data_IF_010233296860
#
_entry.id   IF_010233296860
#
_cell.length_a   1.000
_cell.length_b   1.000
_cell.length_c   1.000
_cell.angle_alpha   90.00
_cell.angle_beta   90.00
_cell.angle_gamma   90.00
#
_symmetry.space_group_name_H-M   'P 1'
#
loop_
_entity.id
_entity.type
_entity.pdbx_description
1 polymer ?
#
# COMPACT_ATOMS: atom_id res chain seq x y z
N UNK A 1 7.69 9.44 -58.04
CA UNK A 1 7.79 10.68 -56.89
C UNK A 1 6.52 10.67 -56.29
N UNK A 2 5.65 11.64 -57.40
CA UNK A 2 4.84 12.17 -56.78
C UNK A 2 3.50 10.89 -56.19
N UNK A 3 3.43 10.19 -57.04
CA UNK A 3 2.37 8.96 -57.17
C UNK A 3 2.79 8.41 -55.85
N UNK A 4 3.96 7.72 -55.76
CA UNK A 4 4.03 7.34 -54.25
C UNK A 4 4.55 8.18 -52.77
N UNK A 5 4.44 9.44 -53.19
CA UNK A 5 3.88 10.33 -52.16
C UNK A 5 2.76 10.01 -51.46
N UNK A 6 1.81 10.27 -52.74
CA UNK A 6 0.35 10.17 -52.44
C UNK A 6 -0.01 8.56 -51.70
N UNK A 7 0.60 7.79 -52.13
CA UNK A 7 0.23 6.32 -51.83
C UNK A 7 0.76 6.33 -50.47
N UNK A 8 1.53 6.79 -50.00
CA UNK A 8 2.33 7.35 -48.58
C UNK A 8 1.70 8.00 -48.03
N UNK A 9 0.88 9.00 -48.15
CA UNK A 9 0.05 9.90 -47.59
C UNK A 9 -1.11 9.49 -47.06
N UNK A 10 -2.08 8.48 -48.21
CA UNK A 10 -2.94 8.15 -48.05
C UNK A 10 -3.13 6.80 -46.76
N UNK A 11 -2.02 6.00 -46.54
CA UNK A 11 -2.07 4.87 -45.95
C UNK A 11 -1.63 5.58 -44.36
N UNK A 12 -0.56 6.61 -44.45
CA UNK A 12 -0.82 7.18 -43.23
C UNK A 12 -2.30 7.57 -42.83
N UNK A 13 -2.91 8.19 -43.74
CA UNK A 13 -4.21 9.20 -43.00
C UNK A 13 -5.56 7.99 -42.80
N UNK A 14 -5.51 6.65 -43.54
CA UNK A 14 -6.04 5.16 -42.92
C UNK A 14 -5.76 5.02 -41.60
N UNK A 15 -4.23 5.12 -40.78
CA UNK A 15 -3.81 4.86 -39.60
C UNK A 15 -4.75 5.44 -38.61
N UNK A 16 -4.94 7.21 -39.38
CA UNK A 16 -5.24 7.79 -38.29
C UNK A 16 -7.02 7.84 -37.96
N UNK A 17 -7.61 7.27 -38.88
CA UNK A 17 -9.23 7.02 -38.97
C UNK A 17 -9.04 6.06 -38.01
N UNK A 18 -8.20 4.54 -37.51
CA UNK A 18 -8.93 4.04 -36.55
C UNK A 18 -7.91 4.12 -35.07
N UNK A 19 -7.58 4.89 -34.90
CA UNK A 19 -7.27 5.46 -33.59
C UNK A 19 -8.34 6.20 -32.77
N UNK A 20 -9.40 6.36 -33.25
CA UNK A 20 -10.64 6.94 -32.60
C UNK A 20 -10.96 6.54 -31.28
N UNK A 21 -11.16 6.98 -29.86
CA UNK A 21 -11.19 6.74 -28.71
C UNK A 21 -12.89 7.29 -28.08
N UNK A 22 -13.37 6.45 -27.59
CA UNK A 22 -14.78 7.14 -27.40
C UNK A 22 -14.57 7.32 -25.75
N UNK A 23 -16.19 7.88 -25.37
CA UNK A 23 -15.88 7.91 -23.95
C UNK A 23 -17.53 8.37 -23.57
N UNK A 24 -17.58 7.96 -22.04
CA UNK A 24 -19.05 7.68 -21.26
C UNK A 24 -19.04 9.05 -20.33
N UNK A 25 -20.13 9.59 -20.41
CA UNK A 25 -20.52 10.99 -19.39
C UNK A 25 -21.90 10.52 -18.59
N UNK A 26 -22.28 10.96 -17.87
CA UNK A 26 -23.87 10.90 -17.21
C UNK A 26 -23.77 12.18 -15.78
N UNK A 27 -24.96 11.74 -15.24
CA UNK A 27 -24.96 12.61 -13.98
C UNK A 27 -25.74 11.48 -12.94
N UNK A 28 -25.26 11.32 -11.93
CA UNK A 28 -25.28 10.35 -10.75
C UNK A 28 -26.23 11.28 -9.79
N UNK A 29 -27.53 10.55 -9.11
CA UNK A 29 -28.72 11.35 -8.49
C UNK A 29 -29.16 10.10 -7.31
N UNK A 30 -29.86 10.80 -6.32
CA UNK A 30 -30.53 10.09 -5.69
C UNK A 30 -32.16 9.68 -6.14
N UNK A 31 -32.93 8.30 -6.57
CA UNK A 31 -33.59 7.48 -6.65
C UNK A 31 -34.84 8.54 -6.03
N UNK A 32 -34.45 8.56 -4.60
CA UNK A 32 -35.87 8.70 -3.64
C UNK A 32 -35.60 10.59 -3.94
N UNK A 33 -34.56 11.39 -3.83
CA UNK A 33 -34.70 12.53 -4.29
C UNK A 33 -33.68 13.27 -5.06
N UNK A 34 -34.25 13.03 -6.50
CA UNK A 34 -33.60 13.99 -8.03
C UNK A 34 -33.23 15.05 -7.98
N UNK A 35 -33.03 15.85 -7.07
CA UNK A 35 -32.37 16.96 -6.66
C UNK A 35 -31.15 17.08 -6.08
N UNK A 36 -30.81 15.84 -5.31
CA UNK A 36 -29.81 15.48 -4.56
C UNK A 36 -28.30 15.06 -5.47
N UNK A 37 -27.48 15.65 -5.89
CA UNK A 37 -26.51 15.01 -6.80
C UNK A 37 -25.31 14.00 -6.11
N UNK A 38 -24.83 13.03 -6.15
CA UNK A 38 -24.11 12.12 -6.03
C UNK A 38 -22.73 12.33 -5.95
N UNK A 39 -22.04 13.11 -5.28
CA UNK A 39 -20.66 13.61 -5.62
C UNK A 39 -19.73 12.73 -4.73
N UNK A 40 -18.45 12.69 -6.10
CA UNK A 40 -17.38 11.87 -5.34
C UNK A 40 -17.84 10.18 -5.88
N UNK A 41 -18.70 9.53 -5.85
CA UNK A 41 -18.98 8.32 -6.62
C UNK A 41 -18.16 8.25 -7.66
N UNK A 42 -17.38 6.49 -7.54
CA UNK A 42 -16.72 6.43 -8.19
C UNK A 42 -17.67 5.84 -9.23
N UNK A 43 -17.19 5.84 -10.42
CA UNK A 43 -17.04 5.31 -11.62
C UNK A 43 -15.76 4.55 -12.53
N UNK A 44 -16.62 3.42 -12.16
CA UNK A 44 -15.37 2.52 -12.87
C UNK A 44 -15.98 1.58 -14.28
N UNK A 45 -14.94 1.56 -15.09
CA UNK A 45 -15.17 0.90 -16.11
C UNK A 45 -14.31 -0.61 -16.56
N UNK A 46 -14.76 -1.64 -16.64
CA UNK A 46 -14.24 -2.91 -16.83
C UNK A 46 -14.59 -2.94 -18.39
N UNK A 47 -13.73 -4.17 -18.90
CA UNK A 47 -13.74 -4.60 -20.13
C UNK A 47 -14.12 -5.54 -20.41
N UNK A 48 -15.46 -5.93 -21.05
CA UNK A 48 -16.47 -7.40 -20.94
C UNK A 48 -16.86 -7.68 -19.67
N UNK A 49 -16.81 -9.17 -20.06
CA UNK A 49 -16.96 -10.07 -18.62
C UNK A 49 -15.92 -9.99 -17.45
N UNK A 50 -14.85 -9.37 -17.97
CA UNK A 50 -13.51 -9.69 -16.63
C UNK A 50 -13.52 -8.58 -16.02
N UNK A 51 -13.14 -8.77 -14.66
CA UNK A 51 -12.91 -8.20 -13.62
C UNK A 51 -11.77 -7.04 -13.39
N UNK A 52 -11.20 -6.59 -15.05
CA UNK A 52 -9.92 -6.03 -14.99
C UNK A 52 -10.50 -4.42 -15.35
N UNK A 53 -10.38 -3.82 -14.65
CA UNK A 53 -10.31 -2.35 -14.16
C UNK A 53 -9.67 -1.62 -15.45
N UNK A 54 -10.27 -0.49 -16.19
CA UNK A 54 -9.72 -0.41 -17.47
C UNK A 54 -9.46 0.97 -17.39
N UNK A 55 -10.85 1.66 -16.68
CA UNK A 55 -10.38 3.35 -16.38
C UNK A 55 -11.51 3.34 -14.75
N UNK A 56 -11.45 4.79 -14.52
CA UNK A 56 -12.18 5.00 -13.77
C UNK A 56 -12.25 6.58 -13.30
N UNK A 57 -12.89 7.06 -12.79
CA UNK A 57 -12.96 8.83 -12.40
C UNK A 57 -14.14 8.95 -11.46
N UNK A 58 -14.07 9.62 -10.52
CA UNK A 58 -15.09 10.34 -9.31
C UNK A 58 -15.58 11.04 -9.65
N UNK A 59 -17.49 11.21 -9.77
CA UNK A 59 -18.30 12.41 -9.97
C UNK A 59 -17.99 13.15 -9.14
N UNK A 60 -17.71 14.65 -9.94
CA UNK A 60 -17.48 16.16 -9.63
C UNK A 60 -18.76 16.41 -8.53
N UNK A 61 -18.63 18.03 -7.86
CA UNK A 61 -19.61 18.09 -6.81
C UNK A 61 -20.87 18.30 -6.89
N UNK A 62 -21.26 18.07 -8.88
CA UNK A 62 -22.77 18.19 -8.97
C UNK A 62 -22.93 16.75 -9.46
N UNK A 63 -22.31 15.67 -9.30
CA UNK A 63 -22.60 14.36 -9.49
C UNK A 63 -22.08 13.79 -10.87
N UNK A 64 -21.42 14.94 -11.81
CA UNK A 64 -20.81 14.17 -13.40
C UNK A 64 -20.18 13.76 -13.12
N UNK A 65 -19.74 13.11 -14.02
CA UNK A 65 -18.70 12.47 -14.55
C UNK A 65 -18.44 12.42 -16.39
N UNK A 66 -17.07 12.35 -16.61
CA UNK A 66 -16.85 11.95 -17.60
C UNK A 66 -15.89 11.39 -18.13
N UNK A 67 -15.69 9.73 -18.48
CA UNK A 67 -14.19 8.88 -18.44
C UNK A 67 -14.06 8.56 -20.19
N UNK A 68 -12.80 9.29 -20.58
CA UNK A 68 -12.59 9.13 -21.81
C UNK A 68 -11.79 7.96 -22.06
N UNK A 69 -10.73 8.02 -23.49
CA UNK A 69 -10.20 7.11 -23.82
C UNK A 69 -10.57 5.60 -23.81
N UNK A 70 -11.80 5.18 -24.21
CA UNK A 70 -12.05 4.29 -24.38
C UNK A 70 -12.08 3.65 -26.00
N UNK A 71 -11.61 1.97 -26.11
CA UNK A 71 -11.47 1.56 -27.00
C UNK A 71 -12.99 1.37 -27.72
N UNK A 72 -13.28 1.75 -29.06
CA UNK A 72 -14.36 1.53 -29.88
C UNK A 72 -14.46 -0.08 -30.26
N UNK A 73 -15.57 -0.36 -30.08
CA UNK A 73 -15.56 -2.11 -30.78
C UNK A 73 -16.65 -2.74 -29.78
N UNK A 74 -15.78 -2.69 -28.57
CA UNK A 74 -15.57 -3.54 -26.92
C UNK A 74 -17.20 -2.97 -26.23
N UNK A 75 -17.51 -3.96 -25.73
CA UNK A 75 -18.36 -3.98 -24.62
C UNK A 75 -17.46 -3.84 -23.43
N UNK A 76 -18.29 -2.92 -22.57
CA UNK A 76 -17.70 -2.25 -21.37
C UNK A 76 -18.99 -2.49 -19.93
N UNK A 77 -18.58 -2.79 -19.41
CA UNK A 77 -19.33 -3.02 -17.73
C UNK A 77 -18.69 -1.67 -17.02
N UNK A 78 -20.10 -0.46 -16.56
CA UNK A 78 -20.28 0.78 -16.26
C UNK A 78 -20.47 -0.41 -14.53
N UNK A 79 -20.03 0.49 -13.56
CA UNK A 79 -20.41 0.12 -12.14
C UNK A 79 -20.09 1.52 -11.43
N UNK A 80 -21.08 1.74 -10.96
CA UNK A 80 -21.41 3.12 -9.87
C UNK A 80 -21.28 2.79 -8.64
N UNK A 81 -20.02 3.45 -7.87
CA UNK A 81 -19.99 2.84 -6.29
C UNK A 81 -20.15 4.28 -5.73
N UNK A 82 -21.15 4.37 -5.00
CA UNK A 82 -21.78 5.75 -3.97
C UNK A 82 -21.64 5.33 -2.80
N UNK A 83 -20.85 5.99 -1.43
CA UNK A 83 -21.13 5.78 -0.09
C UNK A 83 -22.68 5.62 0.21
N UNK A 84 -23.08 4.75 0.64
CA UNK A 84 -24.80 4.47 1.59
C UNK A 84 -25.81 4.61 0.41
N UNK A 85 -25.07 3.93 -1.02
CA UNK A 85 -25.81 3.48 -1.89
C UNK A 85 -25.42 2.06 -2.22
N UNK A 86 -26.63 1.59 -3.21
CA UNK A 86 -26.40 -0.04 -3.64
C UNK A 86 -25.41 0.56 -5.31
N UNK A 87 -24.70 -0.84 -5.22
CA UNK A 87 -23.81 -0.25 -6.59
C UNK A 87 -24.89 -0.65 -7.58
N UNK A 88 -24.78 0.61 -8.78
CA UNK A 88 -25.12 0.45 -10.05
C UNK A 88 -24.41 -0.07 -11.20
N UNK A 89 -25.20 -0.79 -11.91
CA UNK A 89 -24.42 -2.10 -13.05
C UNK A 89 -25.35 -1.60 -14.31
N UNK A 90 -24.20 -1.07 -15.35
CA UNK A 90 -24.82 -1.09 -16.78
C UNK A 90 -23.48 -1.28 -17.77
N UNK A 91 -23.99 -2.44 -18.63
CA UNK A 91 -23.60 -2.70 -19.80
C UNK A 91 -23.92 -1.68 -20.85
N UNK A 92 -22.32 -1.38 -21.60
CA UNK A 92 -22.40 -0.12 -22.90
C UNK A 92 -21.70 -1.71 -23.95
N UNK A 93 -22.26 -0.34 -25.10
CA UNK A 93 -21.06 -0.63 -26.21
C UNK A 93 -20.48 0.86 -27.05
N UNK A 94 -19.52 0.81 -27.20
CA UNK A 94 -19.30 2.26 -27.45
C UNK A 94 -18.87 1.86 -29.33
N UNK A 95 -19.30 2.08 -30.19
CA UNK A 95 -19.01 2.05 -31.27
C UNK A 95 -18.75 3.11 -32.51
N UNK A 96 -18.25 2.77 -33.53
CA UNK A 96 -18.03 4.48 -34.03
C UNK A 96 -18.90 5.03 -34.68
N UNK A 97 -20.41 4.90 -34.89
CA UNK A 97 -21.04 5.65 -35.00
C UNK A 97 -21.66 5.84 -33.83
N UNK A 98 -21.06 6.10 -32.29
CA UNK A 98 -21.76 6.21 -30.60
C UNK A 98 -20.38 6.20 -30.23
N UNK A 99 -19.44 7.15 -30.26
CA UNK A 99 -18.09 7.36 -29.75
C UNK A 99 -18.44 7.31 -28.34
N UNK A 100 -19.19 8.96 -28.09
CA UNK A 100 -19.54 9.21 -27.12
C UNK A 100 -20.77 8.67 -26.82
N UNK A 101 -20.76 7.98 -26.02
CA UNK A 101 -22.68 7.61 -25.16
C UNK A 101 -22.30 8.79 -23.33
N UNK A 102 -23.84 9.44 -23.43
CA UNK A 102 -24.48 9.95 -22.42
C UNK A 102 -25.45 8.63 -21.77
N UNK A 103 -24.80 8.76 -20.44
CA UNK A 103 -25.64 7.83 -19.81
C UNK A 103 -27.17 8.49 -19.56
N UNK A 104 -27.11 9.67 -19.47
CA UNK A 104 -28.19 10.63 -18.99
C UNK A 104 -27.81 10.58 -17.23
N UNK A 105 -29.62 10.47 -16.49
CA UNK A 105 -29.19 10.56 -14.91
C UNK A 105 -29.46 9.48 -14.90
N UNK A 106 -28.20 8.95 -14.02
CA UNK A 106 -28.41 7.34 -13.02
C UNK A 106 -29.06 7.48 -11.80
N UNK A 107 -30.21 7.04 -11.62
CA UNK A 107 -30.33 7.45 -10.34
C UNK A 107 -30.05 6.19 -9.64
N UNK A 108 -29.27 6.56 -8.48
CA UNK A 108 -29.05 5.30 -7.07
C UNK A 108 -30.31 5.00 -6.09
N UNK A 109 -30.28 3.88 -5.80
CA UNK A 109 -31.15 3.78 -4.65
C UNK A 109 -30.70 3.97 -2.89
N UNK A 110 -30.37 4.13 -2.22
CA UNK A 110 -29.95 3.94 -0.93
C UNK A 110 -29.73 2.87 -0.32
N UNK A 111 -28.59 2.59 0.37
CA UNK A 111 -28.65 1.23 0.73
C UNK A 111 -28.99 1.10 2.12
N UNK A 112 -30.35 0.55 2.38
CA UNK A 112 -30.85 0.08 3.60
C UNK A 112 -30.09 -1.22 4.33
N UNK A 113 -30.27 -1.15 5.62
CA UNK A 113 -28.70 -1.67 6.29
C UNK A 113 -29.56 -2.93 6.33
N UNK A 114 -29.73 -4.05 5.27
CA UNK A 114 -29.80 -5.07 5.11
C UNK A 114 -28.77 -6.34 5.32
N UNK A 115 -28.59 -6.40 6.78
CA UNK A 115 -27.25 -7.69 6.67
C UNK A 115 -27.41 -8.84 5.86
N UNK A 116 -27.79 -8.75 4.75
CA UNK A 116 -27.76 -9.91 4.06
C UNK A 116 -26.06 -9.43 3.21
N UNK A 117 -25.20 -10.35 3.99
CA UNK A 117 -24.08 -10.17 2.84
C UNK A 117 -24.14 -10.67 2.13
N UNK A 118 -24.03 -9.96 0.67
CA UNK A 118 -23.67 -10.65 -0.85
C UNK A 118 -22.21 -10.65 -0.99
N UNK A 119 -21.38 -11.25 -0.43
CA UNK A 119 -20.07 -11.23 -0.74
C UNK A 119 -20.03 -11.73 -2.62
N UNK A 120 -20.02 -10.70 -3.09
CA UNK A 120 -19.26 -10.28 -4.59
C UNK A 120 -17.80 -9.90 -4.55
N UNK A 121 -17.26 -10.97 -4.41
CA UNK A 121 -15.64 -11.40 -4.24
C UNK A 121 -15.06 -10.40 -5.24
N UNK A 122 -16.16 -10.35 -6.73
CA UNK A 122 -15.13 -9.66 -7.70
C UNK A 122 -15.12 -8.32 -8.56
N UNK A 123 -15.60 -7.30 -7.80
CA UNK A 123 -16.01 -5.77 -7.78
C UNK A 123 -15.79 -4.98 -6.69
N UNK A 124 -14.63 -5.09 -6.29
CA UNK A 124 -14.08 -3.93 -5.34
C UNK A 124 -13.87 -2.94 -5.90
N UNK A 125 -14.53 -1.84 -5.83
CA UNK A 125 -14.03 -0.38 -6.52
C UNK A 125 -13.00 -0.12 -6.11
N UNK A 126 -11.80 0.89 -6.81
CA UNK A 126 -10.57 0.76 -7.11
C UNK A 126 -10.52 2.42 -5.85
N UNK A 127 -11.57 2.92 -6.04
CA UNK A 127 -11.75 3.99 -4.72
C UNK A 127 -13.19 4.36 -3.66
N UNK A 128 -13.12 4.62 -2.81
CA UNK A 128 -14.27 4.81 -1.86
C UNK A 128 -14.03 6.06 -0.83
N UNK A 129 -14.39 7.38 -1.77
CA UNK A 129 -14.95 8.39 -0.84
C UNK A 129 -15.90 7.88 0.19
N UNK A 130 -16.20 8.22 1.51
CA UNK A 130 -16.32 8.13 3.09
C UNK A 130 -16.06 9.29 3.29
N UNK A 131 -17.02 10.46 3.57
CA UNK A 131 -17.42 11.54 4.49
C UNK A 131 -15.80 12.01 4.48
N UNK A 132 -14.90 12.09 5.12
CA UNK A 132 -13.64 12.85 5.57
C UNK A 132 -12.30 11.90 5.04
N UNK A 133 -13.05 10.30 4.70
CA UNK A 133 -11.70 9.76 4.38
C UNK A 133 -11.67 9.17 2.98
N UNK A 134 -10.51 9.01 2.15
CA UNK A 134 -10.71 8.28 1.01
C UNK A 134 -10.14 7.13 1.12
N UNK A 135 -10.55 5.92 0.48
CA UNK A 135 -10.17 4.76 0.56
C UNK A 135 -9.91 4.23 -0.65
N UNK A 136 -8.73 3.69 -0.98
CA UNK A 136 -7.84 3.27 -2.29
C UNK A 136 -8.35 1.39 -2.24
N UNK A 137 -8.36 0.38 -2.77
CA UNK A 137 -8.01 -0.81 -3.00
C UNK A 137 -7.10 -1.03 -3.43
N UNK A 138 -5.81 -1.90 -2.87
CA UNK A 138 -4.46 -1.62 -3.45
C UNK A 138 -4.88 -2.78 -4.36
N UNK A 139 -5.39 -3.50 -4.15
CA UNK A 139 -5.48 -4.79 -5.50
C UNK A 139 -6.00 -4.48 -6.99
N UNK A 140 -6.35 -2.94 -6.77
CA UNK A 140 -7.01 -2.10 -8.26
C UNK A 140 -5.75 -1.84 -8.84
N UNK A 141 -4.89 -1.46 -7.71
CA UNK A 141 -3.34 -0.81 -8.64
C UNK A 141 -1.93 -1.58 -8.72
N UNK A 142 -1.92 -2.28 -9.69
CA UNK A 142 -1.17 -3.25 -10.21
C UNK A 142 0.97 -3.12 -9.81
N UNK A 143 1.20 -3.66 -8.95
CA UNK A 143 2.48 -3.39 -8.53
C UNK A 143 3.24 -4.44 -8.87
N UNK A 144 4.75 -4.82 -9.12
CA UNK A 144 5.52 -5.62 -9.48
C UNK A 144 5.57 -6.87 -8.36
N UNK A 145 5.60 -8.22 -8.17
CA UNK A 145 5.57 -8.52 -6.59
C UNK A 145 6.67 -8.68 -5.40
N UNK A 146 7.74 -7.95 -6.38
CA UNK A 146 8.65 -7.67 -4.79
C UNK A 146 8.64 -6.21 -4.70
N UNK A 147 7.90 -5.53 -4.90
CA UNK A 147 7.21 -3.54 -5.04
C UNK A 147 6.84 -3.26 -3.59
N UNK A 148 7.34 -2.63 -3.30
CA UNK A 148 7.22 -1.83 -1.71
C UNK A 148 6.19 -0.91 -1.28
N UNK A 149 5.64 -0.78 -0.44
CA UNK A 149 4.43 0.09 -0.37
C UNK A 149 5.01 1.71 -0.62
N UNK A 150 5.85 2.33 -1.21
CA UNK A 150 6.35 2.93 -1.60
C UNK A 150 5.99 3.59 -2.79
N UNK A 151 6.14 1.96 -3.64
CA UNK A 151 5.76 2.12 -5.25
C UNK A 151 4.63 1.81 -5.34
N UNK A 152 3.36 0.83 -4.42
CA UNK A 152 2.02 1.49 -4.58
C UNK A 152 1.66 2.49 -4.46
N UNK A 153 2.14 3.53 -3.68
CA UNK A 153 1.27 4.84 -3.18
C UNK A 153 2.02 6.01 -4.20
N UNK A 154 2.99 5.24 -5.18
CA UNK A 154 3.53 6.34 -6.68
C UNK A 154 2.28 5.89 -7.47
N UNK A 155 1.81 5.11 -7.56
CA UNK A 155 0.36 4.38 -8.35
C UNK A 155 -0.91 4.72 -8.04
N UNK A 156 -1.23 5.67 -6.59
CA UNK A 156 -2.38 6.48 -6.54
C UNK A 156 -2.71 7.43 -7.26
N UNK A 157 -3.92 7.95 -7.26
CA UNK A 157 -3.96 8.81 -7.84
C UNK A 157 -3.77 10.18 -6.82
N UNK A 158 -3.29 11.04 -7.30
CA UNK A 158 -3.10 12.45 -6.29
C UNK A 158 -1.87 12.26 -5.62
N UNK A 159 -1.28 11.18 -4.87
CA UNK A 159 -0.46 10.59 -4.32
C UNK A 159 1.03 10.99 -5.36
N UNK A 160 1.80 12.10 -4.76
CA UNK A 160 3.28 12.23 -4.44
C UNK A 160 3.71 11.51 -4.10
N UNK A 161 5.24 10.87 -4.17
CA UNK A 161 6.32 10.64 -3.67
C UNK A 161 7.19 11.31 -3.34
N UNK A 162 8.19 12.07 -3.27
CA UNK A 162 9.45 12.87 -3.44
C UNK A 162 10.81 12.09 -3.50
N UNK A 163 11.96 12.08 -3.96
CA UNK A 163 12.61 11.61 -3.49
C UNK A 163 13.49 11.13 -2.32
N UNK A 164 13.17 12.44 -0.93
CA UNK A 164 13.54 12.69 0.04
C UNK A 164 12.38 11.32 0.90
N UNK A 165 11.41 10.87 0.08
CA UNK A 165 10.53 9.93 0.96
C UNK A 165 8.99 10.65 1.83
N UNK A 166 9.13 11.89 0.92
CA UNK A 166 7.96 12.79 1.50
C UNK A 166 6.81 12.49 0.82
N UNK A 167 5.26 12.68 1.45
CA UNK A 167 4.46 11.88 0.58
C UNK A 167 3.14 13.27 0.73
N UNK A 168 2.61 13.59 -0.43
CA UNK A 168 1.50 14.38 -0.73
C UNK A 168 0.60 13.66 -1.01
N UNK A 169 -0.92 14.10 -0.99
CA UNK A 169 -2.13 13.54 -0.94
C UNK A 169 -2.81 14.54 -1.62
N UNK A 170 -3.15 14.65 -2.80
CA UNK A 170 -3.82 16.20 -3.52
C UNK A 170 -3.70 17.32 -3.34
N UNK A 171 -1.97 17.80 -3.06
CA UNK A 171 -0.90 18.73 -2.88
C UNK A 171 -0.84 18.89 -1.52
N UNK A 172 -1.63 18.35 0.05
CA UNK A 172 -1.41 18.22 1.45
C UNK A 172 -0.58 16.98 2.04
N UNK A 173 0.42 17.28 2.40
CA UNK A 173 1.52 17.00 3.52
C UNK A 173 0.82 15.68 4.35
N UNK A 174 1.79 14.68 3.63
CA UNK A 174 1.53 13.23 4.75
C UNK A 174 2.08 13.39 6.15
N UNK A 175 1.39 13.86 7.44
CA UNK A 175 1.57 14.10 8.48
C UNK A 175 2.48 12.79 9.41
N UNK A 176 1.57 10.97 8.67
CA UNK A 176 1.91 10.26 9.83
C UNK A 176 1.29 8.98 8.60
N UNK A 177 2.10 7.85 8.70
CA UNK A 177 1.91 6.35 8.42
C UNK A 177 1.48 5.75 9.18
N UNK A 178 0.12 5.25 9.42
CA UNK A 178 -0.37 4.33 10.39
C UNK A 178 -0.69 2.83 9.52
N UNK A 179 -0.04 1.80 9.95
CA UNK A 179 -0.49 0.43 9.52
C UNK A 179 -1.46 0.05 10.73
N UNK A 180 -3.24 0.17 10.39
CA UNK A 180 -4.27 -0.68 10.72
C UNK A 180 -4.15 0.01 12.02
N UNK A 181 -4.25 1.16 11.84
CA UNK A 181 -4.73 2.44 12.34
C UNK A 181 -3.63 2.82 13.96
N UNK A 182 -2.33 2.35 13.84
CA UNK A 182 -1.93 2.39 14.85
C UNK A 182 -0.14 3.10 14.42
N UNK A 183 0.27 3.88 14.95
CA UNK A 183 1.98 3.74 14.73
C UNK A 183 2.83 2.84 14.61
N UNK A 184 3.55 2.27 13.44
CA UNK A 184 4.27 1.25 12.91
C UNK A 184 5.79 2.30 13.08
N UNK A 185 6.75 1.51 13.36
CA UNK A 185 8.11 1.97 13.67
C UNK A 185 8.43 3.03 14.15
N UNK A 186 8.09 3.40 15.53
CA UNK A 186 7.99 4.87 16.18
C UNK A 186 7.92 6.08 15.66
N UNK A 187 6.88 5.74 14.09
CA UNK A 187 6.18 6.93 13.72
C UNK A 187 6.92 7.78 12.23
N UNK A 188 8.14 6.86 12.23
CA UNK A 188 9.24 7.01 10.75
C UNK A 188 8.14 6.77 9.87
N UNK A 189 7.58 7.33 8.83
CA UNK A 189 7.00 7.38 7.79
C UNK A 189 7.73 6.06 6.83
N UNK A 190 9.02 6.80 6.65
CA UNK A 190 9.94 6.14 5.22
C UNK A 190 10.02 4.77 5.46
N UNK A 191 10.36 4.35 6.93
CA UNK A 191 10.33 2.79 7.52
C UNK A 191 9.10 1.88 6.85
N UNK A 192 8.18 2.73 7.32
CA UNK A 192 6.73 1.62 6.69
C UNK A 192 6.80 1.63 5.15
N UNK A 193 6.91 2.68 4.16
CA UNK A 193 7.01 2.51 3.04
C UNK A 193 8.12 1.74 2.31
N UNK A 194 8.96 1.94 2.55
CA UNK A 194 10.11 1.41 2.47
C UNK A 194 10.50 -0.03 2.39
N UNK A 195 10.18 -0.48 3.16
CA UNK A 195 10.20 -2.05 4.00
C UNK A 195 8.98 -2.43 4.37
N UNK A 196 8.01 -2.35 4.08
CA UNK A 196 6.55 -3.24 3.91
C UNK A 196 6.13 -3.60 1.99
N UNK A 197 5.93 -4.83 2.22
CA UNK A 197 5.43 -5.59 0.83
C UNK A 197 4.56 -4.50 0.58
N UNK A 198 4.47 -4.66 -0.89
CA UNK A 198 3.05 -3.99 -1.26
C UNK A 198 1.91 -5.17 -1.61
N UNK A 199 2.34 -5.78 -1.64
CA UNK A 199 1.36 -7.23 -1.69
C UNK A 199 0.59 -8.03 -0.27
N UNK A 200 0.85 -7.47 0.74
CA UNK A 200 0.52 -6.84 2.27
C UNK A 200 -0.83 -6.76 2.59
N UNK A 201 -0.90 -5.45 1.57
CA UNK A 201 -1.60 -4.33 1.79
C UNK A 201 -3.03 -4.58 1.07
N UNK A 202 -3.85 -4.65 1.80
CA UNK A 202 -5.62 -4.96 1.43
C UNK A 202 -6.22 -3.90 1.02
N UNK A 203 -5.69 -2.42 1.74
CA UNK A 203 -6.35 -0.86 1.18
C UNK A 203 -5.45 0.30 2.03
N UNK A 204 -5.49 1.63 1.29
CA UNK A 204 -4.83 2.29 1.37
C UNK A 204 -6.06 3.69 1.94
N UNK A 205 -5.87 4.13 3.17
CA UNK A 205 -7.10 5.39 3.91
C UNK A 205 -6.37 6.42 3.68
N UNK A 206 -6.93 7.24 3.52
CA UNK A 206 -6.30 8.69 3.32
C UNK A 206 -7.51 9.89 4.03
N UNK A 207 -6.73 10.34 5.45
CA UNK A 207 -7.61 11.40 6.06
C UNK A 207 -6.70 12.34 6.36
N UNK A 208 -7.71 13.47 7.01
CA UNK A 208 -7.35 14.97 7.77
C UNK A 208 -6.60 14.65 9.26
N UNK A 209 -5.90 14.96 9.02
CA UNK A 209 -4.64 14.66 10.96
C UNK A 209 -6.07 15.19 12.21
N UNK A 210 -6.40 14.74 12.80
CA UNK A 210 -7.52 15.24 13.77
C UNK A 210 -6.48 15.78 14.77
N UNK A 211 -5.53 15.31 15.22
CA UNK A 211 -4.22 15.73 15.77
C UNK A 211 -3.62 17.53 15.88
N UNK A 212 -3.35 17.20 14.37
CA UNK A 212 -3.33 18.31 13.91
C UNK A 212 -4.25 19.50 13.79
N UNK A 213 -5.25 19.76 13.83
CA UNK A 213 -6.53 20.24 14.12
C UNK A 213 -7.07 20.27 15.15
N UNK A 214 -6.50 19.47 16.21
CA UNK A 214 -6.59 19.83 17.43
C UNK A 214 -5.79 20.67 18.18
N UNK A 215 -4.42 20.85 17.81
CA UNK A 215 -3.37 21.26 17.97
C UNK A 215 -3.56 22.88 17.83
N UNK A 216 -4.09 22.97 16.48
CA UNK A 216 -4.25 24.16 16.10
C UNK A 216 -5.79 24.32 15.33
N UNK A 217 -6.79 24.94 16.13
CA UNK A 217 -8.15 24.69 15.53
C UNK A 217 -8.42 25.98 14.28
N UNK A 218 -7.63 27.07 13.97
CA UNK A 218 -7.71 27.87 13.25
C UNK A 218 -6.74 27.44 11.87
N UNK A 219 -6.60 26.04 11.54
CA UNK A 219 -5.80 25.70 10.49
C UNK A 219 -6.85 25.12 9.69
N UNK A 220 -6.77 26.18 8.27
CA UNK A 220 -7.68 26.24 7.25
C UNK A 220 -8.07 24.57 6.91
N UNK A 221 -8.79 24.39 6.46
CA UNK A 221 -9.08 22.44 5.57
C UNK A 221 -8.14 22.16 4.22
N UNK A 222 -7.99 23.47 3.68
CA UNK A 222 -6.41 23.42 2.48
C UNK A 222 -5.03 22.89 3.00
N UNK A 223 -5.00 23.34 4.51
CA UNK A 223 -3.37 23.25 5.12
C UNK A 223 -3.82 22.26 5.81
N UNK A 224 -4.31 21.86 6.06
CA UNK A 224 -4.98 20.50 7.29
C UNK A 224 -3.34 19.49 6.77
N UNK A 225 -3.13 18.83 7.30
CA UNK A 225 -1.62 17.70 6.99
C UNK A 225 -2.51 16.57 6.79
N UNK A 226 -2.36 15.22 6.46
CA UNK A 226 -2.77 13.95 5.98
C UNK A 226 -2.30 13.17 6.73
N UNK A 227 -2.95 12.25 7.08
CA UNK A 227 -2.96 10.81 7.11
C UNK A 227 -2.91 9.84 6.63
N UNK A 228 -2.35 8.70 6.24
CA UNK A 228 -2.68 7.25 5.69
C UNK A 228 -2.52 6.70 6.57
N UNK A 229 -3.42 5.58 6.48
CA UNK A 229 -3.83 4.29 7.21
C UNK A 229 -3.48 3.17 6.27
N UNK A 230 -2.38 2.39 6.30
CA UNK A 230 -2.16 1.31 5.50
C UNK A 230 -3.21 -0.20 6.15
N UNK A 231 -3.93 -0.63 5.90
CA UNK A 231 -4.78 -2.09 5.99
C UNK A 231 -4.02 -3.28 5.78
N UNK A 232 -3.45 -4.15 6.71
CA UNK A 232 -3.33 -5.07 5.91
C UNK A 232 -4.58 -5.98 5.49
N UNK A 233 -3.66 -7.00 4.91
CA UNK A 233 -4.98 -8.28 4.16
C UNK A 233 -4.86 -9.09 5.59
N UNK A 234 -6.08 -9.68 5.34
CA UNK A 234 -6.40 -10.70 6.78
C UNK A 234 -5.41 -11.92 7.17
N UNK A 235 -5.34 -12.36 6.01
CA UNK A 235 -3.70 -13.58 6.63
C UNK A 235 -2.65 -12.99 6.50
N UNK A 236 -2.15 -11.86 6.64
CA UNK A 236 -1.35 -11.04 6.82
C UNK A 236 -1.30 -10.79 8.54
N UNK A 237 -2.57 -10.53 9.13
CA UNK A 237 -2.31 -10.43 10.73
C UNK A 237 -2.09 -11.59 11.55
N UNK A 238 -2.10 -12.56 11.03
CA UNK A 238 -1.72 -13.94 11.62
C UNK A 238 -0.49 -14.76 10.77
N UNK A 239 0.95 -13.85 10.34
CA UNK A 239 1.98 -14.65 9.57
C UNK A 239 3.01 -14.56 10.31
N UNK A 240 4.12 -15.16 9.52
CA UNK A 240 5.49 -15.32 10.10
C UNK A 240 6.50 -15.14 8.60
N UNK A 241 6.75 -14.62 8.96
CA UNK A 241 8.34 -13.83 8.29
C UNK A 241 9.59 -13.99 8.69
N UNK A 242 10.60 -13.96 7.86
CA UNK A 242 12.27 -14.42 8.51
C UNK A 242 12.99 -14.66 7.16
N UNK A 243 14.87 -14.73 8.02
CA UNK A 243 15.50 -14.71 6.87
C UNK A 243 16.23 -15.75 7.65
N UNK A 244 16.24 -17.01 6.61
CA UNK A 244 17.33 -17.96 6.91
C UNK A 244 18.84 -17.94 5.78
N UNK A 245 19.94 -17.93 6.60
CA UNK A 245 20.90 -17.97 5.50
C UNK A 245 21.94 -18.69 5.86
N UNK A 246 22.59 -19.36 5.29
CA UNK A 246 24.04 -20.45 5.53
C UNK A 246 24.98 -20.56 4.06
N UNK A 247 26.14 -20.50 4.52
CA UNK A 247 27.09 -20.35 4.11
C UNK A 247 28.70 -21.35 4.36
N UNK A 248 29.75 -21.69 3.36
CA UNK A 248 30.18 -22.49 3.39
C UNK A 248 31.61 -22.46 3.24
N UNK A 249 32.78 -22.43 3.32
CA UNK A 249 34.43 -22.27 2.53
C UNK A 249 35.64 -22.72 2.72
N UNK A 250 36.51 -22.56 2.20
CA UNK A 250 37.58 -23.11 2.53
C UNK A 250 37.99 -22.82 3.97
N UNK A 251 38.99 -24.03 4.25
CA UNK A 251 39.50 -23.92 6.12
C UNK A 251 38.50 -23.96 7.31
N UNK A 252 37.60 -25.12 6.74
CA UNK A 252 36.54 -25.27 7.69
C UNK A 252 35.56 -24.14 7.91
N UNK A 253 35.74 -22.89 7.28
CA UNK A 253 34.92 -21.52 7.17
C UNK A 253 33.36 -21.48 7.03
N UNK A 254 33.14 -21.64 8.05
CA UNK A 254 30.83 -21.43 7.64
C UNK A 254 30.39 -20.48 8.48
N UNK A 255 28.76 -19.86 7.95
CA UNK A 255 28.16 -19.28 8.64
C UNK A 255 26.88 -19.84 8.33
N UNK A 256 25.94 -19.82 9.86
CA UNK A 256 24.32 -20.12 9.54
C UNK A 256 23.95 -18.98 10.53
N UNK A 257 22.44 -18.53 10.05
CA UNK A 257 21.46 -18.00 11.05
C UNK A 257 20.43 -17.91 10.57
N UNK A 258 19.56 -18.33 11.41
CA UNK A 258 17.66 -18.01 11.01
C UNK A 258 17.17 -16.53 12.49
N UNK A 259 16.26 -16.05 11.58
CA UNK A 259 15.66 -14.86 12.11
C UNK A 259 14.33 -15.03 11.64
N UNK A 260 13.29 -15.49 12.59
CA UNK A 260 11.79 -15.66 12.34
C UNK A 260 11.04 -14.76 13.16
N UNK A 261 9.73 -14.55 12.69
CA UNK A 261 8.78 -13.19 13.57
C UNK A 261 7.43 -13.68 13.55
N UNK A 262 6.57 -14.45 14.23
CA UNK A 262 5.45 -14.74 14.47
C UNK A 262 4.56 -13.25 14.74
N UNK A 263 3.35 -13.22 14.09
CA UNK A 263 2.45 -11.87 14.08
C UNK A 263 1.22 -12.49 15.05
N UNK A 264 0.70 -11.86 15.50
CA UNK A 264 -1.11 -11.87 15.73
C UNK A 264 -1.43 -10.54 16.37
N UNK A 265 -2.27 -10.24 15.55
CA UNK A 265 -2.67 -8.36 15.23
C UNK A 265 -1.24 -7.82 15.73
N UNK A 266 -1.72 -6.98 17.16
CA UNK A 266 -0.18 -6.39 17.74
C UNK A 266 0.99 -7.10 18.09
N UNK A 267 0.54 -7.96 18.69
CA UNK A 267 1.74 -8.67 19.15
C UNK A 267 2.23 -9.78 17.90
N UNK A 268 3.93 -9.14 18.61
CA UNK A 268 5.02 -10.09 18.00
C UNK A 268 5.77 -10.85 18.80
N UNK A 269 6.21 -12.30 18.58
CA UNK A 269 7.10 -12.64 19.24
C UNK A 269 8.15 -13.21 17.78
N UNK A 270 9.20 -12.53 18.02
CA UNK A 270 10.40 -12.67 16.95
C UNK A 270 11.85 -13.86 17.72
N UNK A 271 12.60 -14.77 17.12
CA UNK A 271 13.19 -15.77 17.35
C UNK A 271 14.71 -15.45 16.38
N UNK A 272 16.01 -15.54 16.79
CA UNK A 272 16.96 -15.46 16.11
C UNK A 272 17.51 -16.61 16.55
N UNK A 273 18.65 -17.36 15.80
CA UNK A 273 19.83 -17.77 16.03
C UNK A 273 20.70 -17.70 14.62
N UNK A 274 22.27 -17.65 15.06
CA UNK A 274 23.26 -17.85 14.48
C UNK A 274 24.25 -18.03 14.88
N UNK A 275 25.04 -19.11 13.87
CA UNK A 275 26.74 -19.31 14.22
C UNK A 275 27.31 -19.71 12.95
N UNK A 276 29.26 -18.38 13.04
CA UNK A 276 30.11 -18.44 12.31
C UNK A 276 31.31 -18.62 13.25
N UNK A 277 32.44 -19.04 11.62
CA UNK A 277 33.82 -18.73 12.20
C UNK A 277 34.54 -17.27 11.43
N UNK A 278 33.60 -16.66 10.54
CA UNK A 278 34.35 -15.59 10.07
C UNK A 278 34.44 -14.64 10.52
N UNK A 279 34.08 -14.10 11.58
CA UNK A 279 34.44 -13.09 12.22
C UNK A 279 33.33 -11.42 11.59
N UNK A 280 31.67 -12.61 11.66
CA UNK A 280 30.50 -11.67 10.81
C UNK A 280 29.69 -11.50 12.15
N UNK A 281 29.09 -10.43 12.07
CA UNK A 281 27.62 -10.49 12.55
C UNK A 281 26.52 -10.96 12.10
N UNK A 282 25.93 -11.74 12.84
CA UNK A 282 25.02 -12.58 12.37
C UNK A 282 23.56 -12.39 12.02
N UNK A 283 23.42 -10.91 11.74
CA UNK A 283 22.42 -10.28 11.08
C UNK A 283 22.88 -8.75 11.07
N UNK A 284 22.42 -8.18 9.96
CA UNK A 284 22.46 -6.74 9.90
C UNK A 284 21.46 -5.54 11.18
N UNK A 285 22.12 -4.85 11.16
CA UNK A 285 21.03 -4.16 12.48
C UNK A 285 19.51 -3.53 11.86
N UNK A 286 19.80 -3.88 10.70
CA UNK A 286 18.18 -3.92 9.88
C UNK A 286 17.98 -5.14 9.92
N UNK A 287 18.46 -6.50 10.05
CA UNK A 287 17.65 -7.79 10.13
C UNK A 287 17.03 -7.61 11.78
N UNK A 288 18.08 -7.36 12.82
CA UNK A 288 17.47 -7.34 14.00
C UNK A 288 16.64 -5.96 14.09
N UNK A 289 16.54 -4.80 14.03
CA UNK A 289 15.58 -4.04 13.73
C UNK A 289 14.30 -4.22 13.06
N UNK A 290 13.97 -4.66 11.60
CA UNK A 290 12.87 -5.03 10.98
C UNK A 290 12.30 -6.40 11.10
N UNK A 291 13.15 -7.47 11.11
CA UNK A 291 12.98 -8.88 11.53
C UNK A 291 12.59 -9.01 12.97
N UNK A 292 13.32 -8.97 13.71
CA UNK A 292 13.42 -9.10 15.34
C UNK A 292 12.54 -8.13 15.42
N UNK A 293 12.24 -7.28 15.44
CA UNK A 293 11.28 -5.98 15.59
C UNK A 293 12.06 -5.52 17.06
N UNK A 294 13.54 -5.34 17.36
CA UNK A 294 14.48 -4.86 18.68
C UNK A 294 14.00 -3.55 18.68
N UNK A 295 13.49 -2.24 17.86
CA UNK A 295 13.76 -1.22 17.69
C UNK A 295 11.94 -1.29 18.35
N UNK A 296 11.05 -1.89 18.42
CA UNK A 296 9.38 -1.51 19.14
C UNK A 296 9.75 -1.13 20.28
N UNK A 297 10.60 -1.87 21.44
CA UNK A 297 10.30 -1.84 22.80
C UNK A 297 11.90 -0.48 23.03
N UNK A 298 12.14 0.34 21.97
CA UNK A 298 13.05 1.25 22.31
C UNK A 298 14.44 0.84 22.48
N UNK A 299 15.05 1.79 21.64
CA UNK A 299 16.96 1.24 21.66
C UNK A 299 17.46 2.96 22.17
N UNK A 300 18.10 2.50 23.46
CA UNK A 300 18.43 3.74 23.99
C UNK A 300 20.18 3.81 24.14
N UNK A 301 20.49 2.77 23.76
CA UNK A 301 22.06 2.78 22.94
C UNK A 301 22.01 1.98 21.76
N UNK A 302 23.40 2.19 20.93
CA UNK A 302 24.03 1.40 19.75
C UNK A 302 24.75 1.73 19.96
N UNK A 303 25.69 0.44 19.51
CA UNK A 303 27.36 0.45 19.38
C UNK A 303 27.93 0.01 18.32
N UNK A 304 28.49 0.58 17.68
CA UNK A 304 29.06 -0.26 15.85
C UNK A 304 30.48 -0.34 15.89
N UNK A 305 31.14 -1.23 15.91
CA UNK A 305 32.82 -1.83 15.31
C UNK A 305 33.05 -1.61 13.96
N UNK A 306 34.28 -0.85 14.07
CA UNK A 306 35.24 -0.97 12.64
C UNK A 306 34.97 -2.20 11.69
N UNK A 307 35.26 -3.22 12.83
CA UNK A 307 35.07 -4.55 12.17
C UNK A 307 33.61 -5.15 11.71
N UNK A 308 32.47 -4.24 11.56
CA UNK A 308 31.40 -4.75 11.24
C UNK A 308 30.31 -5.53 12.49
N UNK A 309 30.80 -5.43 13.56
CA UNK A 309 29.97 -5.73 15.10
C UNK A 309 29.42 -4.33 15.34
N UNK A 310 28.14 -5.34 15.87
CA UNK A 310 27.38 -4.04 16.85
C UNK A 310 26.57 -4.83 18.01
N UNK A 311 25.99 -3.86 18.90
CA UNK A 311 25.32 -4.01 20.17
C UNK A 311 24.76 -3.53 20.27
N UNK A 312 22.76 -3.97 20.45
CA UNK A 312 21.79 -2.72 20.62
C UNK A 312 21.23 -2.84 22.11
N UNK A 313 20.92 -1.66 23.20
CA UNK A 313 20.92 -1.88 24.48
C UNK A 313 21.57 -2.67 25.44
N UNK A 314 22.99 -2.92 24.67
CA UNK A 314 24.35 -3.97 25.64
C UNK A 314 23.69 -5.35 25.33
N UNK A 315 22.97 -5.56 24.15
CA UNK A 315 22.73 -7.01 23.93
C UNK A 315 24.00 -6.96 22.40
N UNK A 316 25.10 -7.60 22.13
CA UNK A 316 26.27 -7.47 21.31
C UNK A 316 25.52 -8.63 19.89
N UNK A 317 25.70 -8.38 19.01
CA UNK A 317 24.91 -9.51 17.71
C UNK A 317 26.39 -9.89 16.72
N UNK A 318 27.87 -10.44 17.70
CA UNK A 318 29.33 -10.31 17.74
C UNK A 318 30.06 -9.44 16.80
N UNK A 319 30.94 -9.86 16.52
CA UNK A 319 32.09 -8.98 15.84
C UNK A 319 33.00 -8.09 16.43
N UNK A 320 32.90 -8.04 17.61
CA UNK A 320 33.38 -7.06 18.71
C UNK A 320 34.95 -6.81 19.04
N UNK A 321 35.85 -7.61 18.31
CA UNK A 321 37.31 -7.76 18.68
C UNK A 321 38.20 -8.08 17.40
N UNK A 322 39.55 -8.17 17.45
CA UNK A 322 40.92 -8.61 16.43
C UNK A 322 40.87 -9.99 16.88
N UNK A 323 41.49 -10.72 15.79
CA UNK A 323 41.64 -12.07 15.54
C UNK A 323 40.63 -13.04 15.11
N UNK A 324 40.77 -14.07 14.40
CA UNK A 324 39.74 -14.65 14.53
C UNK A 324 39.06 -15.81 15.10
N UNK A 325 37.87 -15.50 15.52
CA UNK A 325 36.93 -15.50 16.36
C UNK A 325 35.39 -16.55 15.89
N UNK A 326 35.25 -17.49 16.58
CA UNK A 326 33.82 -18.22 16.70
C UNK A 326 32.56 -17.44 17.70
N UNK A 327 31.67 -16.94 16.63
CA UNK A 327 30.54 -16.41 17.22
C UNK A 327 29.33 -17.62 16.84
N UNK A 328 28.41 -17.67 18.31
CA UNK A 328 27.34 -18.03 18.24
C UNK A 328 26.38 -17.27 19.30
N UNK A 329 25.04 -17.21 18.94
CA UNK A 329 24.16 -16.50 19.49
C UNK A 329 23.06 -16.79 19.60
N UNK A 330 21.68 -16.55 20.62
CA UNK A 330 20.66 -16.66 20.14
C UNK A 330 19.67 -15.96 21.45
N UNK A 331 18.51 -15.73 20.30
CA UNK A 331 17.52 -14.57 21.42
C UNK A 331 16.31 -14.61 20.59
N UNK A 332 15.05 -14.19 21.74
CA UNK A 332 13.91 -14.16 21.39
C UNK A 332 13.42 -12.72 22.15
N UNK A 333 12.33 -12.31 20.78
CA UNK A 333 11.86 -10.47 21.61
C UNK A 333 10.24 -10.63 21.37
N UNK A 334 9.61 -10.18 22.03
CA UNK A 334 8.64 -10.51 22.55
C UNK A 334 7.89 -8.59 22.44
N UNK A 335 7.13 -8.41 21.75
CA UNK A 335 6.26 -7.00 21.87
C UNK A 335 5.14 -6.86 21.87
N UNK A 336 3.85 -6.84 22.53
CA UNK A 336 2.51 -6.07 21.82
C UNK A 336 2.27 -5.65 22.91
N UNK A 337 1.24 -4.99 21.75
CA UNK A 337 0.19 -3.70 22.55
C UNK A 337 -1.08 -4.04 22.87
N UNK A 338 -1.64 -3.80 24.05
CA UNK A 338 -2.70 -4.18 24.71
C UNK A 338 -4.14 -3.28 24.04
N UNK A 339 -5.19 -3.45 24.30
CA UNK A 339 -6.36 -3.32 23.73
C UNK A 339 -6.99 -1.51 24.51
N UNK A 340 -6.02 -1.44 25.84
CA UNK A 340 -5.89 -0.19 26.61
C UNK A 340 -4.95 0.59 26.10
N UNK A 341 -3.90 0.68 25.07
CA UNK A 341 -3.06 1.16 24.61
C UNK A 341 -1.47 1.24 25.93
N UNK A 342 -1.21 -0.22 26.38
CA UNK A 342 -0.73 -0.59 27.07
C UNK A 342 0.41 -1.30 26.53
N UNK A 343 1.61 -0.88 26.12
CA UNK A 343 2.90 -1.28 25.50
C UNK A 343 3.22 -2.64 26.64
N UNK A 344 3.91 -3.43 26.00
CA UNK A 344 4.56 -4.78 26.33
C UNK A 344 5.35 -5.00 25.60
N UNK A 345 7.26 -5.15 25.94
CA UNK A 345 8.27 -5.25 25.53
C UNK A 345 9.00 -6.13 26.09
N UNK A 346 9.58 -7.41 26.12
CA UNK A 346 10.15 -8.22 26.76
C UNK A 346 11.48 -8.79 25.91
N UNK A 347 12.67 -8.46 25.84
CA UNK A 347 13.79 -9.27 24.82
C UNK A 347 14.58 -10.11 25.60
N UNK A 348 15.42 -10.90 25.22
CA UNK A 348 16.49 -11.76 25.84
C UNK A 348 17.40 -12.63 24.65
N UNK A 349 18.53 -12.38 25.23
CA UNK A 349 19.62 -12.64 24.02
C UNK A 349 20.62 -13.02 24.61
N UNK A 350 21.13 -14.25 23.94
CA UNK A 350 22.55 -14.78 24.54
C UNK A 350 22.95 -14.82 23.76
N UNK A 351 24.60 -14.65 23.62
CA UNK A 351 26.02 -14.17 22.59
C UNK A 351 27.00 -14.99 23.14
N UNK A 352 27.62 -15.80 22.64
CA UNK A 352 28.92 -16.85 23.04
C UNK A 352 30.34 -15.62 21.92
N UNK A 353 31.74 -15.56 22.30
CA UNK A 353 32.54 -15.05 21.08
C UNK A 353 33.64 -16.08 21.78
N UNK A 354 34.17 -16.70 21.29
CA UNK A 354 35.15 -17.60 21.71
C UNK A 354 36.48 -16.99 20.63
N UNK A 355 37.29 -16.71 21.45
CA UNK A 355 38.49 -16.45 20.25
C UNK A 355 39.67 -17.49 19.65
N UNK A 356 39.87 -17.70 18.29
CA UNK A 356 40.51 -19.15 18.32
C UNK A 356 42.13 -18.63 18.12
#
# INVERSE_FOLDING_TARGET
MKRILFAFTLFFAVNFAFAQKGSVSGTLLDSANQKLTLNYATVSIYKGTDTVLTNYKLSDDKGVFKISNLDLGVKYKVVVNAWMYNVYRKEILLTSASPDLNLGKLLLTEKTNDLKEVVIQSERPPIIVRKDTIEFNAESFKTLPTAVVEDLLKKLPGVAVASDGSIQVNGKSVSKILVDGKEFFGGDQQIATKNLPANIIDKIQVADDPEAKRRDPDLLAGNTPQIINLKLKKAIKQGAFGKIYGGGGPNERFETGGIMSFFRDTTQVSLLAYGNNINKPGFSIGDVSRIGGFSRGGINSVMVNSDGGFALNNISFGGASSGVQQSAGAGANFNTLTKNGIKLNAKYFFGQVDNT
#
